data_IF_921464768843
#
_entry.id   IF_921464768843
#
_cell.length_a   1.000
_cell.length_b   1.000
_cell.length_c   1.000
_cell.angle_alpha   90.00
_cell.angle_beta   90.00
_cell.angle_gamma   90.00
#
_symmetry.space_group_name_H-M   'P 1'
#
loop_
_entity.id
_entity.type
_entity.pdbx_description
1 polymer ?
#
# COMPACT_ATOMS: atom_id res chain seq x y z
N UNK A 1 -17.44 -12.49 -0.15
CA UNK A 1 -18.43 -12.76 1.05
C UNK A 1 -19.89 -13.27 0.81
N UNK A 2 -19.98 -14.55 1.17
CA UNK A 2 -21.76 -15.15 0.60
C UNK A 2 -22.25 -14.96 2.25
N UNK A 3 -21.64 -14.89 3.20
CA UNK A 3 -22.14 -14.46 4.76
C UNK A 3 -22.98 -13.61 4.71
N UNK A 4 -22.80 -12.33 4.38
CA UNK A 4 -23.57 -11.12 4.77
C UNK A 4 -24.70 -10.87 3.53
N UNK A 5 -25.27 -9.71 4.45
CA UNK A 5 -26.18 -9.27 3.38
C UNK A 5 -26.08 -8.26 2.28
N UNK A 6 -26.79 -7.98 0.85
CA UNK A 6 -26.16 -7.54 -0.11
C UNK A 6 -26.00 -6.46 0.40
N UNK A 7 -26.49 -5.34 1.00
CA UNK A 7 -26.14 -3.85 1.47
C UNK A 7 -25.41 -4.14 2.48
N UNK A 8 -24.88 -4.99 3.49
CA UNK A 8 -23.51 -5.06 3.73
C UNK A 8 -22.21 -5.01 3.22
N UNK A 9 -22.25 -5.97 2.50
CA UNK A 9 -21.48 -6.42 1.64
C UNK A 9 -20.81 -5.05 0.47
N UNK A 10 -21.82 -4.52 0.05
CA UNK A 10 -21.46 -3.07 -0.89
C UNK A 10 -20.94 -2.05 0.15
N UNK A 11 -21.61 -1.62 1.24
CA UNK A 11 -20.87 -1.08 2.26
C UNK A 11 -19.39 -1.50 2.89
N UNK A 12 -18.91 -2.61 2.76
CA UNK A 12 -17.81 -2.90 3.17
C UNK A 12 -16.92 -2.50 1.98
N UNK A 13 -17.43 -2.86 0.99
CA UNK A 13 -16.11 -1.90 -0.06
C UNK A 13 -16.27 -0.27 -0.02
N UNK A 14 -17.05 0.08 -0.04
CA UNK A 14 -17.35 1.56 -0.06
C UNK A 14 -16.17 1.64 1.26
N UNK A 15 -16.71 1.36 2.15
CA UNK A 15 -15.69 1.93 3.50
C UNK A 15 -14.08 1.14 3.33
N UNK A 16 -14.01 0.32 3.12
CA UNK A 16 -12.76 -0.58 2.38
C UNK A 16 -11.77 0.54 1.75
N UNK A 17 -12.41 0.87 0.64
CA UNK A 17 -11.91 1.84 -0.41
C UNK A 17 -11.73 3.56 -0.11
N UNK A 18 -12.34 3.61 0.40
CA UNK A 18 -12.45 4.92 1.66
C UNK A 18 -11.13 4.87 2.37
N UNK A 19 -11.19 3.70 3.33
CA UNK A 19 -9.96 4.14 4.52
C UNK A 19 -8.91 3.78 3.71
N UNK A 20 -9.02 2.94 2.97
CA UNK A 20 -7.47 2.22 2.09
C UNK A 20 -6.91 3.85 1.41
N UNK A 21 -8.00 4.34 0.87
CA UNK A 21 -7.47 5.29 -0.14
C UNK A 21 -7.01 7.09 0.43
N UNK A 22 -7.68 6.99 1.91
CA UNK A 22 -7.61 8.52 2.51
C UNK A 22 -6.00 7.67 3.26
N UNK A 23 -6.08 6.59 3.54
CA UNK A 23 -4.33 5.85 4.44
C UNK A 23 -3.50 6.02 3.31
N UNK A 24 -3.27 5.72 1.85
CA UNK A 24 -2.68 5.86 0.81
C UNK A 24 -2.32 7.39 0.48
N UNK A 25 -3.24 8.34 0.91
CA UNK A 25 -2.89 9.79 0.73
C UNK A 25 -2.16 10.10 1.83
N UNK A 26 -2.58 9.93 2.75
CA UNK A 26 -1.86 9.99 3.76
C UNK A 26 -0.35 9.54 4.46
N UNK A 27 -0.40 8.36 3.88
CA UNK A 27 1.06 7.79 3.54
C UNK A 27 2.08 8.10 2.45
N UNK A 28 1.22 8.90 1.34
CA UNK A 28 2.05 9.80 0.35
C UNK A 28 2.24 11.12 1.08
N UNK A 29 1.54 11.77 2.04
CA UNK A 29 2.01 12.98 2.60
C UNK A 29 3.30 12.86 3.81
N UNK A 30 2.99 11.74 4.67
CA UNK A 30 4.15 11.42 5.55
C UNK A 30 5.27 11.17 4.96
N UNK A 31 5.27 10.11 3.48
CA UNK A 31 6.45 10.09 3.17
C UNK A 31 7.45 10.66 2.90
N UNK A 32 6.69 12.26 1.73
CA UNK A 32 7.02 13.39 1.38
C UNK A 32 7.56 14.23 2.54
N UNK A 33 7.12 14.39 3.88
CA UNK A 33 7.70 14.79 4.84
C UNK A 33 8.83 14.16 5.38
N UNK A 34 8.74 13.05 5.37
CA UNK A 34 9.67 12.28 6.48
C UNK A 34 11.13 12.25 5.07
N UNK A 35 11.00 12.07 4.23
CA UNK A 35 12.04 12.23 3.00
C UNK A 35 13.01 13.71 3.06
N UNK A 36 11.72 15.06 3.20
CA UNK A 36 12.27 16.12 3.23
C UNK A 36 12.89 16.32 4.49
N UNK A 37 12.48 15.76 5.89
CA UNK A 37 13.13 15.77 6.98
C UNK A 37 14.48 14.92 6.61
N UNK A 38 14.54 13.43 6.39
CA UNK A 38 15.75 12.85 5.84
C UNK A 38 17.01 13.60 5.01
N UNK A 39 16.72 13.98 3.98
CA UNK A 39 17.15 14.57 3.21
C UNK A 39 17.81 16.12 4.05
N UNK A 40 17.47 16.82 5.28
CA UNK A 40 17.58 17.73 5.69
C UNK A 40 19.06 16.96 6.88
N UNK A 41 18.39 16.32 7.41
CA UNK A 41 19.44 15.45 8.49
C UNK A 41 20.80 15.12 7.63
N UNK A 42 20.84 14.51 6.34
CA UNK A 42 21.71 13.97 5.43
C UNK A 42 22.14 15.09 5.21
N UNK A 43 22.20 16.79 5.02
CA UNK A 43 22.87 17.75 4.78
C UNK A 43 23.44 17.76 6.07
N UNK A 44 23.43 17.59 7.31
CA UNK A 44 23.71 18.11 8.59
C UNK A 44 24.83 17.01 9.03
N UNK A 45 24.61 15.77 8.52
CA UNK A 45 25.18 13.99 8.67
C UNK A 45 25.44 13.73 7.75
N UNK A 46 26.62 12.79 8.59
CA UNK A 46 27.34 11.92 7.45
C UNK A 46 26.16 10.35 7.35
N UNK A 47 25.33 10.33 6.58
CA UNK A 47 24.52 8.92 6.73
C UNK A 47 25.09 8.00 6.12
N UNK A 48 25.39 6.86 7.64
CA UNK A 48 25.51 5.32 7.61
C UNK A 48 24.50 4.62 6.90
N UNK A 49 25.24 3.84 6.15
CA UNK A 49 23.88 2.79 5.94
C UNK A 49 22.94 1.81 6.41
N UNK A 50 23.44 1.58 7.65
CA UNK A 50 22.60 1.28 8.61
C UNK A 50 21.17 2.63 8.95
N UNK A 51 21.67 3.66 8.93
CA UNK A 51 20.67 4.61 9.25
C UNK A 51 19.76 4.87 8.19
N UNK A 52 20.19 3.92 6.74
CA UNK A 52 19.47 4.10 5.55
C UNK A 52 18.19 3.60 5.83
N UNK A 53 19.01 2.37 6.09
CA UNK A 53 18.00 0.80 6.50
C UNK A 53 17.20 1.01 6.99
N UNK A 54 17.20 1.72 8.74
CA UNK A 54 16.43 2.05 9.47
C UNK A 54 14.91 2.62 9.07
N UNK A 55 15.78 4.08 8.39
CA UNK A 55 14.37 4.67 8.13
C UNK A 55 13.61 3.87 6.97
N UNK A 56 14.35 3.29 6.15
CA UNK A 56 13.28 2.36 5.24
C UNK A 56 12.72 1.33 5.83
N UNK A 57 13.09 0.38 6.57
CA UNK A 57 12.53 -0.33 7.53
C UNK A 57 11.32 0.30 8.21
N UNK A 58 11.35 1.42 8.43
CA UNK A 58 10.57 2.23 9.81
C UNK A 58 9.45 2.86 8.88
N UNK A 59 9.36 3.27 7.37
CA UNK A 59 8.66 3.39 6.59
C UNK A 59 7.70 2.40 6.12
N UNK A 60 8.74 0.97 5.98
CA UNK A 60 7.81 -0.29 5.91
C UNK A 60 7.01 -0.30 7.05
N UNK A 61 7.12 -0.47 8.24
CA UNK A 61 6.75 -0.55 9.44
C UNK A 61 5.23 0.07 9.11
N UNK A 62 5.50 1.43 9.07
CA UNK A 62 4.42 2.51 8.26
C UNK A 62 3.61 1.89 7.85
N UNK A 63 3.86 1.56 6.70
CA UNK A 63 3.27 1.21 5.31
C UNK A 63 2.12 0.66 5.98
N UNK A 64 2.97 -1.01 6.53
CA UNK A 64 2.16 -2.20 6.94
C UNK A 64 0.91 -1.53 7.90
N UNK A 65 1.35 -0.95 9.18
CA UNK A 65 0.35 0.29 10.19
C UNK A 65 -0.92 0.59 9.37
N UNK A 66 -0.82 1.48 8.47
CA UNK A 66 -1.73 2.41 7.73
C UNK A 66 -2.65 1.35 7.02
N UNK A 67 -2.09 0.20 6.76
CA UNK A 67 -2.93 -0.86 5.09
C UNK A 67 -3.84 -1.75 6.68
N UNK A 68 -3.49 -1.82 7.73
CA UNK A 68 -3.91 -2.90 8.75
C UNK A 68 -5.09 -1.83 9.57
N UNK A 69 -4.54 -0.56 9.48
CA UNK A 69 -5.45 0.28 10.31
C UNK A 69 -6.66 0.64 9.37
N UNK A 70 -6.25 1.04 8.30
CA UNK A 70 -7.54 1.22 7.37
C UNK A 70 -8.50 -0.04 7.37
N UNK A 71 -7.96 -1.52 7.51
CA UNK A 71 -9.12 -2.46 7.19
C UNK A 71 -9.70 -2.78 8.54
N UNK A 72 -8.95 -2.44 9.76
CA UNK A 72 -9.56 -2.47 11.33
C UNK A 72 -10.21 -1.24 11.64
N UNK A 73 -10.61 -0.06 10.86
CA UNK A 73 -11.45 1.11 10.70
C UNK A 73 -12.58 0.81 9.67
N UNK A 74 -12.20 0.19 8.66
CA UNK A 74 -13.78 -0.56 7.89
C UNK A 74 -14.42 -1.43 8.45
N UNK A 75 -13.49 -2.27 9.02
CA UNK A 75 -14.12 -3.23 9.77
C UNK A 75 -14.96 -2.85 10.99
N UNK A 76 -14.86 -2.25 12.08
CA UNK A 76 -15.51 -1.39 12.95
C UNK A 76 -16.30 -0.63 12.41
N UNK A 77 -16.93 0.24 11.53
CA UNK A 77 -17.79 0.88 10.82
C UNK A 77 -18.72 -0.08 10.48
N UNK A 78 -18.48 -0.65 9.32
CA UNK A 78 -19.39 -2.13 8.84
C UNK A 78 -20.00 -3.10 9.93
N UNK A 79 -19.38 -3.76 10.88
CA UNK A 79 -19.78 -4.64 11.79
C UNK A 79 -20.80 -4.43 12.72
N UNK A 80 -21.20 -2.72 12.83
CA UNK A 80 -22.64 -2.17 13.28
C UNK A 80 -23.51 -2.24 12.58
N UNK A 81 -23.21 -2.43 11.22
CA UNK A 81 -25.04 -3.03 10.46
C UNK A 81 -25.35 -4.54 10.38
N UNK A 82 -24.14 -5.22 11.30
CA UNK A 82 -24.31 -6.48 10.66
C UNK A 82 -25.02 -7.17 12.20
N UNK A 83 -25.96 -8.02 11.84
CA UNK A 83 -25.93 -8.95 12.59
C UNK A 83 -25.44 -10.04 13.51
N UNK A 84 -25.98 -10.94 14.62
CA UNK A 84 -24.39 -11.31 15.41
C UNK A 84 -23.81 -12.49 14.72
N UNK A 85 -24.71 -13.31 13.79
CA UNK A 85 -23.97 -14.14 12.52
C UNK A 85 -23.11 -13.41 11.78
N UNK A 86 -23.75 -12.45 10.83
CA UNK A 86 -22.59 -11.94 9.97
C UNK A 86 -21.35 -11.47 10.71
N UNK A 87 -21.77 -10.86 12.01
CA UNK A 87 -20.31 -10.30 12.35
C UNK A 87 -19.64 -11.06 12.93
N UNK A 88 -19.73 -12.45 13.22
CA UNK A 88 -19.01 -13.26 13.85
C UNK A 88 -18.43 -13.84 12.70
N UNK A 89 -18.91 -14.19 11.57
CA UNK A 89 -17.99 -14.87 10.03
C UNK A 89 -17.24 -13.67 9.42
N UNK A 90 -17.75 -12.09 9.37
CA UNK A 90 -17.03 -11.36 8.86
C UNK A 90 -15.59 -11.21 9.64
N UNK A 91 -15.81 -11.14 10.87
CA UNK A 91 -14.65 -10.64 12.01
C UNK A 91 -13.51 -12.15 11.85
N UNK A 92 -13.94 -13.10 11.67
CA UNK A 92 -13.38 -14.24 11.27
C UNK A 92 -12.70 -14.04 9.89
N UNK A 93 -13.37 -14.10 8.52
CA UNK A 93 -12.55 -13.39 7.52
C UNK A 93 -11.49 -12.08 7.88
N UNK A 94 -11.83 -11.21 8.67
CA UNK A 94 -10.63 -10.36 8.99
C UNK A 94 -9.68 -10.59 9.52
N UNK A 95 -9.83 -11.65 10.21
CA UNK A 95 -8.72 -12.00 11.16
C UNK A 95 -7.87 -12.68 10.29
N UNK A 96 -8.33 -13.97 9.50
CA UNK A 96 -7.87 -14.66 8.32
C UNK A 96 -7.06 -13.61 7.35
N UNK A 97 -7.66 -12.51 6.86
CA UNK A 97 -6.93 -11.25 6.19
C UNK A 97 -5.88 -10.76 6.91
N UNK A 98 -6.09 -10.81 8.18
CA UNK A 98 -4.46 -9.80 8.71
C UNK A 98 -3.44 -10.89 9.46
N UNK A 99 -3.87 -12.02 8.76
CA UNK A 99 -2.81 -13.03 9.56
C UNK A 99 -2.25 -13.84 7.87
N UNK A 100 -2.98 -13.55 7.25
CA UNK A 100 -1.82 -13.43 5.38
C UNK A 100 -1.60 -12.70 5.42
N UNK A 101 -1.92 -11.21 5.74
CA UNK A 101 -1.05 -10.36 5.22
C UNK A 101 -0.20 -9.87 6.10
N UNK A 102 0.08 -10.28 7.20
CA UNK A 102 1.30 -10.50 8.37
C UNK A 102 2.58 -11.66 7.88
N UNK A 103 1.97 -12.26 7.36
CA UNK A 103 3.06 -13.45 7.21
C UNK A 103 3.44 -13.25 5.47
N UNK A 104 2.82 -12.59 4.07
CA UNK A 104 2.97 -12.13 3.41
C UNK A 104 3.82 -11.23 3.42
N UNK A 105 3.84 -9.69 4.24
CA UNK A 105 4.98 -8.54 4.69
C UNK A 105 6.00 -9.36 4.90
N UNK A 106 5.44 -10.05 5.79
CA UNK A 106 7.39 -10.63 5.88
C UNK A 106 8.29 -11.39 5.16
N UNK A 107 7.31 -12.07 3.90
CA UNK A 107 7.56 -12.54 2.90
C UNK A 107 8.27 -11.41 2.17
N UNK A 108 7.79 -10.42 1.89
CA UNK A 108 7.84 -8.94 1.33
C UNK A 108 8.99 -8.82 1.87
N UNK A 109 9.94 -8.69 2.89
CA UNK A 109 10.52 -8.04 3.74
C UNK A 109 12.50 -8.75 3.16
N UNK A 110 11.98 -10.62 3.26
CA UNK A 110 12.84 -11.03 2.91
C UNK A 110 13.79 -10.62 1.66
N UNK A 111 13.81 -10.34 0.81
CA UNK A 111 14.39 -9.87 -0.63
C UNK A 111 15.86 -8.45 0.18
N UNK A 112 15.06 -7.71 1.30
CA UNK A 112 15.95 -6.81 1.58
C UNK A 112 16.96 -7.15 2.54
N UNK A 113 16.64 -8.09 3.51
CA UNK A 113 17.44 -8.56 3.96
C UNK A 113 18.97 -9.29 3.36
N UNK A 114 18.55 -10.01 2.18
CA UNK A 114 19.60 -11.10 1.55
C UNK A 114 20.37 -10.15 0.41
N UNK A 115 19.55 -8.92 -0.23
CA UNK A 115 20.48 -8.40 -0.83
C UNK A 115 20.93 -6.79 -0.51
N UNK A 116 22.21 -6.25 -0.09
CA UNK A 116 22.83 -5.48 0.93
C UNK A 116 22.45 -4.31 -0.05
N UNK A 117 22.67 -4.48 -1.46
CA UNK A 117 22.81 -3.48 -2.37
C UNK A 117 21.92 -3.39 -3.58
N UNK A 118 21.01 -2.86 -4.32
CA UNK A 118 20.75 -1.33 -4.14
C UNK A 118 19.16 -1.37 -3.31
N UNK A 119 19.74 -0.72 -2.27
CA UNK A 119 18.04 -0.99 -0.81
C UNK A 119 17.28 0.12 -1.34
N UNK A 120 17.61 0.92 -1.87
CA UNK A 120 16.55 1.91 -2.25
C UNK A 120 15.72 1.31 -3.80
N UNK A 121 16.20 0.88 -4.87
CA UNK A 121 15.57 0.43 -5.74
C UNK A 121 14.58 -0.70 -5.67
N UNK A 122 15.42 -1.54 -4.88
CA UNK A 122 15.13 -2.64 -3.90
C UNK A 122 13.51 -2.52 -3.17
N UNK A 123 13.39 -1.17 -2.64
CA UNK A 123 12.09 -0.80 -1.98
C UNK A 123 11.05 -0.95 -2.87
N UNK A 124 11.21 -0.55 -4.28
CA UNK A 124 10.30 -0.45 -5.39
C UNK A 124 9.73 -1.84 -5.45
N UNK A 125 10.62 -2.79 -5.73
CA UNK A 125 9.83 -4.18 -5.65
C UNK A 125 9.33 -4.75 -4.18
N UNK A 126 9.45 -4.10 -3.38
CA UNK A 126 8.93 -4.80 -1.80
C UNK A 126 7.49 -3.50 -2.13
N UNK A 127 7.26 -2.77 -2.03
CA UNK A 127 5.83 -2.10 -2.24
C UNK A 127 5.18 -2.64 -3.46
N UNK A 128 5.34 -2.76 -4.12
CA UNK A 128 4.77 -3.36 -5.66
C UNK A 128 4.47 -4.55 -4.72
N UNK A 129 5.36 -5.39 -4.16
CA UNK A 129 5.24 -6.87 -3.91
C UNK A 129 3.86 -7.00 -2.86
N UNK A 130 3.86 -5.43 -1.97
CA UNK A 130 2.91 -6.06 -0.90
C UNK A 130 1.95 -5.60 -1.54
N UNK A 131 1.54 -4.39 -2.61
CA UNK A 131 0.31 -4.09 -3.33
C UNK A 131 0.10 -5.33 -4.11
N UNK A 132 0.53 -5.82 -4.89
CA UNK A 132 0.25 -7.26 -4.99
C UNK A 132 -0.37 -8.20 -4.00
N UNK A 133 0.03 -8.28 -3.36
CA UNK A 133 0.22 -9.20 -2.16
C UNK A 133 -1.32 -9.06 -1.23
N UNK A 134 -1.63 -7.64 -1.22
CA UNK A 134 -3.00 -7.06 -0.74
C UNK A 134 -3.72 -6.97 -1.96
N UNK A 135 -4.01 -6.70 -2.90
CA UNK A 135 -4.70 -7.20 -3.84
C UNK A 135 -4.87 -8.58 -3.98
N UNK A 136 -4.43 -9.69 -3.94
CA UNK A 136 -4.96 -11.54 -3.96
C UNK A 136 -5.35 -11.52 -2.43
N UNK A 137 -4.66 -10.84 -1.32
CA UNK A 137 -5.44 -11.26 -0.20
C UNK A 137 -7.18 -10.75 0.11
N UNK A 138 -6.97 -9.62 -0.82
CA UNK A 138 -8.43 -9.52 -0.80
C UNK A 138 -9.18 -9.80 -1.66
N UNK A 139 -8.81 -9.98 -2.62
CA UNK A 139 -9.79 -10.94 -3.61
C UNK A 139 -9.83 -12.43 -3.27
N UNK A 140 -8.89 -12.94 -2.33
CA UNK A 140 -9.32 -14.28 -1.98
C UNK A 140 -10.00 -14.63 -0.77
N UNK A 141 -10.17 -13.47 -0.24
CA UNK A 141 -10.92 -13.23 1.46
C UNK A 141 -12.15 -12.81 1.57
N UNK A 142 -12.04 -11.85 0.52
CA UNK A 142 -13.56 -11.21 0.40
C UNK A 142 -14.43 -11.08 -0.93
N UNK A 143 -13.60 -11.63 -1.68
CA UNK A 143 -14.46 -11.86 -3.25
C UNK A 143 -13.71 -10.44 -4.04
N UNK A 144 -13.37 -10.13 -3.62
CA UNK A 144 -13.49 -8.16 -4.62
C UNK A 144 -12.33 -7.59 -4.99
N UNK A 145 -12.30 -7.47 -6.54
CA UNK A 145 -11.22 -6.71 -6.67
C UNK A 145 -11.16 -5.89 -6.97
N UNK A 146 -9.87 -5.18 -6.03
CA UNK A 146 -9.85 -3.96 -6.47
C UNK A 146 -8.24 -3.75 -7.43
N UNK A 147 -8.94 -3.44 -8.67
CA UNK A 147 -7.91 -3.55 -9.81
C UNK A 147 -7.30 -2.15 -9.46
N UNK A 148 -7.09 -1.12 -8.89
CA UNK A 148 -6.35 0.37 -8.50
C UNK A 148 -5.10 -0.38 -8.05
N UNK A 149 -4.82 -1.50 -6.49
CA UNK A 149 -3.91 -1.72 -6.02
C UNK A 149 -2.93 -2.65 -7.17
N UNK A 150 -3.76 -3.28 -7.98
CA UNK A 150 -3.27 -4.47 -8.88
C UNK A 150 -2.32 -3.67 -10.28
N UNK A 151 -3.23 -2.38 -10.85
CA UNK A 151 -2.53 -1.25 -11.49
C UNK A 151 -0.94 -0.72 -10.80
N UNK A 152 -1.27 -0.34 -9.75
CA UNK A 152 -0.48 0.45 -9.15
C UNK A 152 0.68 -0.44 -8.89
N UNK A 153 0.56 -1.48 -8.25
CA UNK A 153 1.56 -2.92 -8.04
C UNK A 153 2.40 -2.87 -9.43
N UNK A 154 2.11 -3.23 -10.39
CA UNK A 154 2.60 -3.38 -11.88
C UNK A 154 3.23 -2.00 -12.16
N UNK A 155 2.60 -0.86 -12.19
CA UNK A 155 3.15 0.22 -12.39
C UNK A 155 4.59 0.43 -11.49
N UNK A 156 4.81 0.19 -10.65
CA UNK A 156 5.70 0.32 -9.45
C UNK A 156 6.72 -0.75 -9.69
N UNK A 157 6.33 -2.23 -10.46
CA UNK A 157 7.46 -3.01 -10.70
C UNK A 157 8.08 -2.89 -11.86
N UNK A 158 6.73 -2.24 -12.81
CA UNK A 158 7.54 -1.69 -13.95
C UNK A 158 8.41 -0.36 -14.23
N UNK A 159 8.79 0.28 -13.35
CA UNK A 159 9.46 1.23 -12.89
C UNK A 159 10.93 0.62 -12.10
N UNK A 160 10.49 -0.28 -10.95
CA UNK A 160 11.49 -0.85 -10.92
C UNK A 160 12.34 -1.54 -11.71
N UNK A 161 11.67 -2.47 -12.55
CA UNK A 161 12.76 -3.42 -13.58
C UNK A 161 13.76 -2.25 -14.67
N UNK A 162 13.03 -1.22 -15.17
CA UNK A 162 13.24 -0.36 -15.62
C UNK A 162 14.55 0.35 -15.60
N UNK A 163 14.41 0.75 -13.89
CA UNK A 163 15.60 1.34 -13.19
C UNK A 163 16.33 0.52 -13.05
N UNK A 164 16.23 -0.42 -12.34
CA UNK A 164 17.35 -1.99 -12.30
C UNK A 164 18.17 -1.78 -13.61
N UNK A 165 17.33 -1.68 -14.57
CA UNK A 165 18.01 -2.03 -16.02
C UNK A 165 19.43 -0.63 -16.35
N UNK A 166 18.54 0.52 -16.47
CA UNK A 166 19.54 1.43 -16.51
C UNK A 166 20.26 1.88 -15.99
N UNK A 167 20.00 1.96 -14.31
CA UNK A 167 20.87 2.58 -13.00
C UNK A 167 21.86 1.37 -12.90
N UNK A 168 22.01 0.23 -13.32
CA UNK A 168 22.64 -0.91 -12.91
C UNK A 168 24.19 -0.82 -13.45
N UNK A 169 24.55 0.02 -14.95
CA UNK A 169 26.04 -0.01 -14.87
C UNK A 169 26.18 1.62 -14.45
N UNK A 170 25.60 2.31 -13.45
CA UNK A 170 26.82 3.16 -12.52
C UNK A 170 26.71 2.39 -11.40
N UNK A 171 25.77 1.48 -10.86
CA UNK A 171 25.98 1.00 -9.52
C UNK A 171 27.77 0.19 -9.95
N UNK A 172 27.93 -0.82 -10.48
CA UNK A 172 28.98 -1.30 -10.92
C UNK A 172 30.11 -0.23 -10.88
N UNK A 173 29.83 1.16 -11.36
CA UNK A 173 30.81 2.05 -10.71
C UNK A 173 30.97 2.63 -9.38
N UNK A 174 30.35 2.11 -8.60
CA UNK A 174 30.23 2.83 -7.12
C UNK A 174 30.22 4.44 -7.38
N UNK A 175 29.50 4.82 -8.51
CA UNK A 175 29.44 6.29 -8.34
C UNK A 175 28.37 7.16 -7.31
N UNK A 176 28.53 7.69 -6.32
CA UNK A 176 27.87 8.82 -6.09
C UNK A 176 26.32 9.14 -6.23
N UNK A 177 26.63 9.31 -7.78
CA UNK A 177 25.33 9.59 -8.29
C UNK A 177 24.39 8.71 -8.27
N UNK A 178 24.79 7.11 -8.05
CA UNK A 178 23.53 5.93 -8.49
C UNK A 178 22.87 6.11 -6.82
N UNK A 179 22.92 6.42 -5.48
CA UNK A 179 22.29 6.92 -4.76
C UNK A 179 21.72 7.81 -4.61
N UNK A 180 21.72 9.02 -5.12
CA UNK A 180 21.04 10.19 -5.47
C UNK A 180 19.81 9.99 -6.57
N UNK A 181 19.85 9.49 -7.88
CA UNK A 181 19.34 8.79 -8.39
C UNK A 181 18.21 8.12 -8.17
N UNK A 182 18.98 6.71 -7.78
CA UNK A 182 18.23 5.55 -7.13
C UNK A 182 16.90 6.09 -5.79
N UNK A 183 17.68 7.01 -4.87
CA UNK A 183 16.45 7.70 -3.81
C UNK A 183 15.37 8.99 -4.86
N UNK A 184 15.83 9.27 -5.28
CA UNK A 184 15.24 10.14 -6.24
C UNK A 184 13.77 9.49 -7.28
N UNK A 185 14.06 8.47 -8.36
CA UNK A 185 13.54 7.72 -8.83
C UNK A 185 12.60 7.33 -7.41
N UNK A 186 13.21 6.60 -6.72
CA UNK A 186 12.04 5.85 -6.07
C UNK A 186 11.01 6.50 -5.02
N UNK A 187 11.70 7.88 -4.15
CA UNK A 187 10.69 8.16 -3.98
C UNK A 187 9.82 9.36 -4.70
N UNK A 188 10.01 9.34 -5.83
CA UNK A 188 8.88 10.18 -6.48
C UNK A 188 7.83 9.04 -7.13
N UNK A 189 8.09 7.77 -7.41
CA UNK A 189 7.29 6.83 -7.56
C UNK A 189 6.37 6.62 -6.55
N UNK A 190 6.83 6.18 -5.57
CA UNK A 190 5.99 6.00 -4.29
C UNK A 190 4.97 6.79 -3.71
N UNK A 191 5.57 8.46 -4.08
CA UNK A 191 4.42 9.91 -3.41
C UNK A 191 3.83 9.81 -4.32
N UNK A 192 3.89 9.48 -6.29
CA UNK A 192 3.17 9.41 -7.07
C UNK A 192 2.27 8.40 -7.06
N UNK A 193 2.89 7.10 -6.87
CA UNK A 193 1.30 5.74 -7.13
C UNK A 193 0.54 5.93 -5.77
N UNK A 194 0.67 6.34 -4.62
CA UNK A 194 -0.29 6.08 -3.35
C UNK A 194 -0.68 7.81 -4.01
N UNK A 195 -0.08 8.53 -4.20
CA UNK A 195 -1.25 9.98 -4.19
C UNK A 195 -2.37 8.89 -5.25
N UNK A 196 -2.14 9.19 -6.47
CA UNK A 196 -2.83 8.54 -7.60
C UNK A 196 -3.71 7.17 -7.14
N UNK A 197 -3.11 6.45 -6.82
CA UNK A 197 -4.01 5.02 -5.91
C UNK A 197 -4.68 5.69 -4.96
N UNK A 198 -4.81 6.35 -3.65
CA UNK A 198 -5.73 7.29 -3.28
C UNK A 198 -7.28 7.71 -3.53
N UNK A 199 -6.39 9.13 -4.82
CA UNK A 199 -7.35 9.82 -5.49
C UNK A 199 -8.46 8.71 -6.25
N UNK A 200 -7.79 7.17 -7.19
CA UNK A 200 -8.59 6.21 -7.32
C UNK A 200 -9.64 5.98 -6.48
N UNK A 201 -8.93 5.31 -5.52
CA UNK A 201 -9.79 4.42 -4.79
C UNK A 201 -11.06 5.11 -3.79
N UNK A 202 -10.76 6.43 -3.66
CA UNK A 202 -11.77 7.54 -3.11
C UNK A 202 -12.36 7.81 -4.52
N UNK A 203 -12.42 8.32 -5.74
CA UNK A 203 -13.55 8.63 -6.68
C UNK A 203 -14.13 7.04 -7.19
N UNK A 204 -13.56 6.03 -6.84
CA UNK A 204 -14.38 4.40 -7.16
C UNK A 204 -15.53 4.28 -6.05
N UNK A 205 -15.20 4.92 -5.10
CA UNK A 205 -15.83 4.49 -3.49
C UNK A 205 -17.15 5.17 -3.66
N UNK A 206 -17.07 6.62 -4.12
CA UNK A 206 -18.25 7.60 -4.23
C UNK A 206 -18.71 6.90 -5.52
N UNK A 207 -18.22 7.23 -6.61
CA UNK A 207 -19.17 6.21 -7.82
C UNK A 207 -20.12 5.34 -7.40
N UNK A 208 -19.46 4.09 -6.86
CA UNK A 208 -20.20 3.16 -6.61
C UNK A 208 -21.16 3.89 -5.42
N UNK A 209 -21.73 4.44 -4.60
CA UNK A 209 -22.73 5.30 -3.69
C UNK A 209 -23.28 5.65 -4.90
N UNK A 210 -23.03 6.49 -5.84
CA UNK A 210 -23.68 7.38 -6.44
C UNK A 210 -24.78 7.13 -7.30
N UNK A 211 -24.17 5.78 -8.11
CA UNK A 211 -25.10 4.61 -8.68
C UNK A 211 -26.03 4.10 -8.48
N UNK A 212 -26.32 3.65 -6.50
CA UNK A 212 -27.01 3.28 -5.84
C UNK A 212 -28.29 4.05 -5.48
N UNK A 213 -27.72 5.34 -5.13
CA UNK A 213 -28.79 6.49 -4.85
C UNK A 213 -29.52 6.88 -6.05
N UNK A 214 -29.08 6.88 -7.30
CA UNK A 214 -29.33 7.28 -8.44
C UNK A 214 -30.11 6.43 -9.07
N UNK A 215 -30.01 5.15 -8.34
CA UNK A 215 -31.34 3.66 -8.62
C UNK A 215 -32.34 3.83 -7.57
N UNK A 216 -32.47 3.91 -6.80
CA UNK A 216 -33.17 4.68 -5.48
C UNK A 216 -33.93 5.67 -6.00
N UNK A 217 -33.97 6.81 -6.31
CA UNK A 217 -34.69 7.89 -7.05
C UNK A 217 -35.30 7.84 -7.89
N UNK A 218 -35.29 6.80 -9.42
CA UNK A 218 -35.88 6.14 -10.13
C UNK A 218 -36.81 4.84 -10.26
N UNK A 219 -36.95 4.76 -8.89
CA UNK A 219 -37.98 3.32 -8.97
C UNK A 219 -38.71 3.98 -7.70
#
# INVERSE_FOLDING_TARGET
MKYARPHIKKYWVFEHKKALGLSFLMFSATYSVGLAFFLILNAFFIPNIYTIFVVVFLLFILLAFVIIGSVVNAHNKVSKLMNANERRAHSKHVGIFLILFIIGLILCVIPLVFFVYPGMIMFLLTIGGVLLLLYIILMFVFDYKFYELALASIFIWSIYVISAFLIAPIYFLNHPLFNVISLFITSITIITVFAISGIMLLQSSFDEIIKDTNYLRRG
#
